data_IF_519244934498
#
_entry.id   IF_519244934498
#
_cell.length_a   1.000
_cell.length_b   1.000
_cell.length_c   1.000
_cell.angle_alpha   90.00
_cell.angle_beta   90.00
_cell.angle_gamma   90.00
#
_symmetry.space_group_name_H-M   'P 1'
#
loop_
_entity.id
_entity.type
_entity.pdbx_description
1 polymer ?
#
# COMPACT_ATOMS: atom_id res chain seq x y z
N UNK A 1 13.54 -13.39 2.17
CA UNK A 1 13.81 -15.04 2.47
C UNK A 1 14.41 -15.40 3.69
N UNK A 2 16.28 -15.33 3.27
CA UNK A 2 17.06 -15.40 3.71
C UNK A 2 16.78 -15.42 5.35
N UNK A 3 16.01 -14.20 5.78
CA UNK A 3 16.08 -14.08 7.40
C UNK A 3 14.74 -15.11 8.06
N UNK A 4 13.87 -14.75 7.19
CA UNK A 4 13.24 -16.13 7.61
C UNK A 4 13.60 -17.44 7.52
N UNK A 5 14.03 -18.20 6.06
CA UNK A 5 14.91 -19.44 6.71
C UNK A 5 15.88 -19.85 7.55
N UNK A 6 16.02 -18.34 7.84
CA UNK A 6 17.23 -18.33 9.04
C UNK A 6 16.84 -18.51 10.28
N UNK A 7 15.48 -17.92 10.97
CA UNK A 7 14.76 -18.06 11.80
C UNK A 7 13.89 -19.31 11.86
N UNK A 8 13.04 -20.21 10.57
CA UNK A 8 13.16 -21.33 10.81
C UNK A 8 14.21 -22.49 10.83
N UNK A 9 14.87 -22.19 10.42
CA UNK A 9 16.52 -23.52 10.52
C UNK A 9 16.25 -23.98 9.43
N UNK A 10 15.24 -23.94 8.32
CA UNK A 10 15.20 -24.35 7.35
C UNK A 10 17.02 -24.83 6.64
N UNK A 11 16.86 -26.00 6.32
CA UNK A 11 18.53 -26.71 5.94
C UNK A 11 18.41 -26.45 4.23
N UNK A 12 19.44 -25.98 3.65
CA UNK A 12 19.60 -26.33 2.13
C UNK A 12 19.48 -27.47 1.47
N UNK A 13 19.29 -28.76 1.68
CA UNK A 13 18.92 -29.59 1.71
C UNK A 13 17.65 -30.40 1.89
N UNK A 14 16.15 -29.45 2.34
CA UNK A 14 15.39 -29.29 2.52
C UNK A 14 14.38 -28.61 1.15
N UNK A 15 15.26 -28.03 0.46
CA UNK A 15 15.01 -27.55 -1.25
C UNK A 15 13.12 -26.44 -1.04
N UNK A 16 12.92 -26.57 -0.17
CA UNK A 16 12.07 -25.90 0.73
C UNK A 16 11.53 -24.78 -0.10
N UNK A 17 10.09 -24.19 -0.87
CA UNK A 17 10.04 -23.43 -1.71
C UNK A 17 9.39 -21.83 -0.92
N UNK A 18 9.60 -21.15 -1.42
CA UNK A 18 9.76 -19.88 -0.83
C UNK A 18 7.89 -19.75 -0.38
N UNK A 19 7.33 -20.02 -1.31
CA UNK A 19 5.68 -20.21 -0.89
C UNK A 19 5.18 -20.29 0.42
N UNK A 20 5.60 -22.06 0.54
CA UNK A 20 5.83 -23.21 1.66
C UNK A 20 6.08 -22.42 3.20
N UNK A 21 7.43 -21.47 2.85
CA UNK A 21 8.27 -20.82 4.22
C UNK A 21 6.93 -19.65 4.60
N UNK A 22 6.61 -18.86 3.75
CA UNK A 22 5.39 -18.04 3.90
C UNK A 22 4.27 -18.47 4.43
N UNK A 23 3.67 -19.25 3.86
CA UNK A 23 2.79 -20.17 4.53
C UNK A 23 2.81 -20.58 5.99
N UNK A 24 4.11 -21.15 6.20
CA UNK A 24 4.04 -21.71 7.80
C UNK A 24 4.38 -20.83 8.47
N UNK A 25 4.93 -19.66 7.84
CA UNK A 25 4.93 -18.51 9.26
C UNK A 25 3.74 -17.85 9.45
N UNK A 26 2.67 -17.88 8.71
CA UNK A 26 1.58 -17.35 8.61
C UNK A 26 1.98 -15.56 8.13
N UNK A 27 2.83 -15.43 7.42
CA UNK A 27 3.12 -13.75 7.25
C UNK A 27 2.33 -13.68 6.43
N UNK A 28 0.69 -12.98 6.90
CA UNK A 28 -0.33 -12.56 6.05
C UNK A 28 0.33 -10.80 5.86
N UNK A 29 1.15 -9.87 6.29
CA UNK A 29 1.36 -8.58 6.31
C UNK A 29 3.03 -8.51 4.99
N UNK A 30 2.58 -7.89 3.88
CA UNK A 30 4.00 -7.56 3.24
C UNK A 30 4.95 -6.58 3.74
N UNK A 31 5.71 -6.58 4.39
CA UNK A 31 6.75 -5.77 5.09
C UNK A 31 6.80 -4.68 4.17
N UNK A 32 7.31 -5.07 2.92
CA UNK A 32 7.83 -4.34 1.91
C UNK A 32 6.20 -2.92 1.80
N UNK A 33 5.17 -3.13 1.74
CA UNK A 33 4.04 -2.46 1.29
C UNK A 33 4.16 -1.37 2.40
N UNK A 34 3.80 -1.86 3.98
CA UNK A 34 4.42 -0.92 5.28
C UNK A 34 5.53 -0.18 4.92
N UNK A 35 6.84 -0.58 4.76
CA UNK A 35 7.44 0.38 4.62
C UNK A 35 7.28 1.29 3.74
N UNK A 36 7.22 1.25 2.45
CA UNK A 36 6.36 2.41 1.28
C UNK A 36 5.87 3.06 2.07
N UNK A 37 4.69 2.80 2.28
CA UNK A 37 3.52 3.65 3.19
C UNK A 37 4.41 4.85 3.74
N UNK A 38 4.83 4.14 4.68
CA UNK A 38 5.87 5.01 5.79
C UNK A 38 6.51 5.97 4.94
N UNK A 39 7.55 5.61 4.33
CA UNK A 39 8.20 6.39 3.46
C UNK A 39 7.68 7.60 2.66
N UNK A 40 6.22 6.99 2.10
CA UNK A 40 5.62 8.28 1.50
C UNK A 40 5.13 9.01 2.46
N UNK A 41 4.72 8.63 3.32
CA UNK A 41 3.86 9.40 4.07
C UNK A 41 4.75 10.67 5.12
N UNK A 42 6.07 9.69 5.64
CA UNK A 42 7.47 10.35 5.48
C UNK A 42 8.23 11.82 5.13
N UNK A 43 8.23 11.66 3.90
CA UNK A 43 8.55 12.39 2.51
C UNK A 43 7.14 13.53 2.03
N UNK A 44 6.28 13.03 2.66
CA UNK A 44 5.06 14.33 2.52
C UNK A 44 5.37 15.44 3.66
N UNK A 45 5.45 14.67 4.43
CA UNK A 45 5.62 15.37 5.79
C UNK A 45 7.11 16.58 5.88
N UNK A 46 8.22 15.93 5.90
CA UNK A 46 9.39 17.02 5.26
C UNK A 46 8.80 17.82 4.23
N UNK A 47 8.63 17.27 3.22
CA UNK A 47 8.67 18.10 2.22
C UNK A 47 7.72 19.72 1.94
N UNK A 48 6.68 19.43 3.22
CA UNK A 48 5.57 20.35 3.79
C UNK A 48 6.33 21.29 4.66
N UNK A 49 6.97 20.91 5.04
CA UNK A 49 8.04 22.04 6.39
C UNK A 49 8.61 22.68 5.43
N UNK A 50 8.67 23.96 6.38
CA UNK A 50 9.67 25.17 6.26
C UNK A 50 10.77 24.82 5.43
N UNK A 51 10.99 25.94 4.06
CA UNK A 51 12.40 25.96 3.26
C UNK A 51 13.75 25.41 4.48
N UNK A 52 13.55 26.38 5.33
CA UNK A 52 15.04 26.44 6.04
C UNK A 52 14.78 25.26 7.53
N UNK A 53 14.18 23.98 7.39
CA UNK A 53 14.32 23.01 8.14
C UNK A 53 15.13 21.92 7.36
N UNK A 54 16.09 21.78 8.39
CA UNK A 54 17.39 21.37 7.99
C UNK A 54 16.88 19.82 7.34
N UNK A 55 15.95 19.22 7.61
CA UNK A 55 15.04 17.89 7.61
C UNK A 55 15.25 17.98 5.92
N UNK A 56 13.82 19.27 5.42
CA UNK A 56 13.71 19.34 3.82
C UNK A 56 15.16 19.64 3.32
N UNK A 57 15.78 20.16 3.80
CA UNK A 57 17.06 20.65 3.07
C UNK A 57 18.01 19.44 2.47
N UNK A 58 18.26 18.50 3.60
CA UNK A 58 19.13 17.48 3.63
C UNK A 58 18.39 15.98 2.80
N UNK A 59 16.89 16.10 2.79
CA UNK A 59 16.33 15.55 1.32
C UNK A 59 16.33 15.71 0.38
N UNK A 60 16.24 17.25 0.03
CA UNK A 60 16.16 17.60 -1.23
C UNK A 60 17.71 18.01 -1.51
N UNK A 61 18.86 18.61 -0.57
CA UNK A 61 19.87 18.21 -1.07
C UNK A 61 21.10 17.48 -1.88
N UNK A 62 21.37 17.97 -2.75
CA UNK A 62 22.35 16.77 -3.55
C UNK A 62 23.66 17.64 -3.08
N UNK A 63 23.96 16.10 -2.60
CA UNK A 63 25.53 16.13 -2.10
C UNK A 63 26.38 15.44 -3.50
N UNK A 64 27.41 16.35 -3.60
CA UNK A 64 28.30 16.29 -4.41
C UNK A 64 29.33 14.64 -3.72
N UNK A 65 29.73 14.17 -5.15
CA UNK A 65 30.44 13.26 -4.99
C UNK A 65 30.03 11.76 -5.22
N UNK A 66 30.33 10.84 -5.33
CA UNK A 66 30.45 9.51 -5.14
C UNK A 66 29.82 8.52 -3.99
N UNK A 67 28.99 8.00 -3.52
CA UNK A 67 29.28 7.29 -2.52
C UNK A 67 30.52 5.68 -2.25
N UNK A 68 30.66 5.52 -0.75
CA UNK A 68 31.93 4.82 -1.19
C UNK A 68 31.31 3.21 -1.08
N UNK A 69 32.40 2.78 -1.34
CA UNK A 69 32.33 1.30 -2.02
C UNK A 69 31.16 0.57 -0.75
N UNK A 70 30.34 -0.28 -0.87
CA UNK A 70 29.51 -1.09 0.23
C UNK A 70 28.61 -0.27 0.67
N UNK A 71 28.00 0.58 1.12
CA UNK A 71 27.03 1.40 1.07
C UNK A 71 25.81 0.89 -0.15
N UNK A 72 24.99 1.00 0.08
CA UNK A 72 23.32 0.95 -0.80
C UNK A 72 23.64 1.63 -1.56
N UNK A 73 23.25 1.23 -2.96
CA UNK A 73 23.30 2.74 -4.28
C UNK A 73 22.05 3.19 -3.85
N UNK A 74 20.72 2.19 -3.86
CA UNK A 74 19.72 3.34 -3.95
C UNK A 74 19.41 4.17 -2.55
N UNK A 75 19.65 5.37 -2.96
CA UNK A 75 19.16 6.58 -1.66
C UNK A 75 17.53 6.80 -1.65
N UNK A 76 17.19 6.89 -0.41
CA UNK A 76 15.81 7.35 0.07
C UNK A 76 14.99 7.77 -0.91
N UNK A 77 15.44 8.75 -1.56
CA UNK A 77 15.07 9.55 -2.82
C UNK A 77 14.65 8.98 -4.24
N UNK A 78 15.71 7.86 -4.17
CA UNK A 78 15.21 6.83 -5.28
C UNK A 78 14.25 6.08 -4.98
N UNK A 79 13.98 5.63 -3.79
CA UNK A 79 13.28 4.69 -3.52
C UNK A 79 11.26 5.36 -3.72
N UNK A 80 11.75 6.72 -3.23
CA UNK A 80 9.92 7.87 -3.65
C UNK A 80 10.08 7.49 -5.23
N UNK A 81 11.33 8.00 -5.76
CA UNK A 81 10.84 8.01 -6.92
C UNK A 81 10.80 6.37 -7.97
N UNK A 82 10.68 5.64 -7.53
CA UNK A 82 10.65 4.52 -7.91
C UNK A 82 9.47 3.93 -7.15
N UNK A 83 8.85 4.16 -6.21
CA UNK A 83 7.19 4.20 -5.76
C UNK A 83 6.23 5.14 -6.88
N UNK A 84 6.77 5.69 -6.92
CA UNK A 84 5.55 7.11 -7.17
C UNK A 84 5.97 7.39 -8.78
N UNK A 85 7.01 6.98 -10.05
CA UNK A 85 7.35 6.80 -11.01
C UNK A 85 7.86 8.78 -11.55
N UNK A 86 7.16 9.78 -10.79
CA UNK A 86 8.12 11.00 -10.64
C UNK A 86 9.56 11.36 -10.43
N UNK A 87 10.03 12.17 -10.60
CA UNK A 87 11.34 13.09 -10.13
C UNK A 87 10.92 13.87 -8.64
N UNK A 88 11.99 13.65 -7.95
CA UNK A 88 11.82 13.65 -6.71
C UNK A 88 11.42 15.93 -6.24
N UNK A 89 11.74 16.65 -7.47
CA UNK A 89 11.38 18.14 -7.57
C UNK A 89 9.81 18.21 -7.80
N UNK A 90 9.06 17.22 -8.66
CA UNK A 90 7.74 17.19 -8.77
C UNK A 90 7.25 16.23 -7.73
N UNK A 91 7.94 15.38 -7.41
CA UNK A 91 7.21 15.29 -5.95
C UNK A 91 6.50 15.78 -5.01
N UNK A 92 7.64 16.49 -4.88
CA UNK A 92 8.10 18.18 -3.35
C UNK A 92 6.86 19.10 -3.55
N UNK A 93 6.50 19.69 -5.49
CA UNK A 93 5.17 20.16 -5.84
C UNK A 93 3.89 19.56 -5.68
N UNK A 94 3.92 18.21 -5.60
CA UNK A 94 3.00 17.46 -5.47
C UNK A 94 1.88 17.12 -3.96
N UNK A 95 3.48 17.30 -3.19
CA UNK A 95 3.17 17.47 -1.61
C UNK A 95 2.50 18.01 -0.88
N UNK A 96 2.41 19.69 -1.61
CA UNK A 96 1.81 20.72 -1.11
C UNK A 96 0.33 20.60 -0.95
N UNK A 97 -0.42 19.65 -1.80
CA UNK A 97 -1.73 19.14 -1.94
C UNK A 97 -1.75 18.10 -1.06
N UNK A 98 -2.20 18.19 0.08
CA UNK A 98 -2.04 16.99 0.97
C UNK A 98 -3.32 16.10 0.53
N UNK A 99 -4.48 16.74 -0.36
CA UNK A 99 -5.51 15.73 -0.84
C UNK A 99 -4.83 14.50 -1.99
N UNK A 100 -4.22 14.88 -3.51
CA UNK A 100 -3.41 15.21 -4.03
C UNK A 100 -2.10 14.49 -3.79
N UNK A 101 -1.31 14.09 -2.65
CA UNK A 101 -0.70 13.27 -2.08
C UNK A 101 -0.91 12.15 -1.79
N UNK A 102 -1.72 12.31 -0.96
CA UNK A 102 -2.79 10.96 -0.48
C UNK A 102 -3.20 10.31 -1.73
N UNK A 103 -3.85 10.90 -2.64
CA UNK A 103 -3.77 10.20 -3.56
C UNK A 103 -2.72 9.22 -4.41
N UNK A 104 -1.94 9.93 -4.44
CA UNK A 104 -0.63 9.18 -5.23
C UNK A 104 0.04 7.94 -3.79
N UNK A 105 -0.22 7.96 -2.44
CA UNK A 105 0.21 7.40 -1.83
C UNK A 105 -0.60 5.81 -2.03
N UNK A 106 -2.17 6.20 -2.27
CA UNK A 106 -3.16 5.31 -2.25
C UNK A 106 -2.80 4.30 -3.84
N UNK A 107 -2.15 5.05 -4.98
CA UNK A 107 -2.48 4.72 -5.85
C UNK A 107 -0.70 3.99 -5.89
N UNK A 108 -0.03 3.99 -5.38
CA UNK A 108 1.50 3.05 -4.90
C UNK A 108 1.25 2.10 -4.28
N UNK A 109 0.12 2.20 -2.96
CA UNK A 109 -0.33 0.81 -2.75
C UNK A 109 -1.10 -0.11 -3.55
N UNK A 110 -2.06 0.53 -4.24
CA UNK A 110 -2.76 -0.30 -5.19
C UNK A 110 -1.44 -0.70 -5.84
N UNK A 111 -1.12 -0.26 -6.63
CA UNK A 111 0.00 -0.73 -7.60
C UNK A 111 1.09 -2.12 -6.95
N UNK A 112 1.45 -2.08 -5.86
CA UNK A 112 1.90 -3.30 -4.85
C UNK A 112 0.97 -4.29 -4.63
N UNK A 113 -0.26 -4.12 -4.52
CA UNK A 113 -1.14 -5.54 -3.98
C UNK A 113 -1.89 -5.40 -5.70
N UNK A 114 -1.64 -5.14 -7.21
CA UNK A 114 -2.49 -5.46 -7.89
C UNK A 114 -2.27 -7.16 -8.30
N UNK A 115 -0.85 -7.61 -8.32
CA UNK A 115 -1.32 -8.90 -8.57
C UNK A 115 -1.92 -9.84 -7.68
N UNK A 116 -2.09 -9.85 -6.16
CA UNK A 116 -2.88 -10.20 -5.50
C UNK A 116 -4.15 -10.15 -5.69
N UNK A 117 -4.61 -8.57 -5.94
CA UNK A 117 -6.21 -8.15 -6.15
C UNK A 117 -6.41 -9.13 -7.51
N UNK A 118 -5.58 -8.91 -8.74
CA UNK A 118 -5.63 -9.75 -10.14
C UNK A 118 -6.16 -11.59 -9.38
N UNK A 119 -5.02 -12.37 -8.92
CA UNK A 119 -5.53 -13.83 -8.66
C UNK A 119 -6.94 -13.46 -7.75
N UNK A 120 -7.19 -12.80 -6.86
CA UNK A 120 -8.41 -13.28 -6.23
C UNK A 120 -9.12 -13.77 -6.99
N UNK A 121 -9.94 -14.93 -6.85
CA UNK A 121 -11.26 -15.37 -7.55
C UNK A 121 -12.95 -15.33 -6.98
N UNK A 122 -12.82 -15.13 -5.55
CA UNK A 122 -13.92 -14.97 -4.82
C UNK A 122 -13.79 -13.62 -4.10
N UNK A 123 -14.77 -13.58 -3.29
CA UNK A 123 -15.13 -12.34 -2.58
C UNK A 123 -14.50 -12.27 -1.52
N UNK A 124 -14.60 -13.59 -0.79
CA UNK A 124 -13.94 -14.10 0.28
C UNK A 124 -12.87 -14.06 0.94
N UNK A 125 -12.04 -14.44 -0.66
CA UNK A 125 -10.69 -14.46 -0.29
C UNK A 125 -10.06 -12.96 -0.52
N UNK A 126 -10.87 -12.10 -1.62
CA UNK A 126 -10.46 -10.89 -1.51
C UNK A 126 -10.41 -10.25 0.23
N UNK A 127 -11.87 -10.38 0.69
CA UNK A 127 -12.13 -10.17 2.16
C UNK A 127 -11.17 -10.82 3.03
N UNK A 128 -10.77 -12.05 3.21
CA UNK A 128 -9.51 -12.23 3.44
C UNK A 128 -8.11 -11.58 3.74
N UNK A 129 -7.99 -10.97 1.93
CA UNK A 129 -6.82 -10.87 1.88
C UNK A 129 -6.56 -9.11 2.51
N UNK A 130 -7.85 -8.57 2.21
CA UNK A 130 -7.73 -7.16 2.85
C UNK A 130 -8.31 -7.06 4.22
N UNK A 131 -9.01 -7.80 4.76
CA UNK A 131 -8.91 -7.19 6.56
C UNK A 131 -7.83 -8.41 6.95
N UNK A 132 -8.13 -9.33 6.47
CA UNK A 132 -7.23 -10.43 7.71
C UNK A 132 -5.85 -9.84 7.35
N UNK A 133 -5.42 -10.74 6.25
CA UNK A 133 -4.01 -10.38 5.80
C UNK A 133 -3.43 -8.99 5.58
N UNK A 134 -4.15 -7.74 4.97
CA UNK A 134 -3.51 -6.41 5.16
C UNK A 134 -4.22 -5.69 6.02
N UNK A 135 -3.81 -6.16 7.29
CA UNK A 135 -5.17 -5.10 8.12
C UNK A 135 -4.30 -3.56 8.46
N UNK A 136 -3.13 -3.53 8.40
CA UNK A 136 -2.30 -2.44 7.78
C UNK A 136 -3.20 -1.15 7.26
N UNK A 137 -3.50 -1.33 6.04
CA UNK A 137 -4.75 -0.90 5.41
C UNK A 137 -5.85 -0.08 6.29
N UNK A 138 -5.80 -0.69 7.59
CA UNK A 138 -7.09 0.13 8.10
C UNK A 138 -6.40 0.92 8.89
N UNK A 139 -5.17 1.44 9.49
CA UNK A 139 -4.55 1.86 10.16
C UNK A 139 -4.15 3.01 8.90
N UNK A 140 -3.92 2.78 7.92
CA UNK A 140 -2.88 3.28 7.38
C UNK A 140 -3.64 4.44 5.93
N UNK A 141 -4.73 3.85 5.57
CA UNK A 141 -6.14 4.29 4.97
C UNK A 141 -7.17 3.70 4.99
N UNK A 142 -7.69 4.38 5.79
CA UNK A 142 -8.47 3.99 6.83
C UNK A 142 -10.28 4.06 5.97
N UNK A 143 -9.96 5.49 4.88
CA UNK A 143 -11.19 5.76 4.06
C UNK A 143 -11.70 4.34 2.78
N UNK A 144 -10.09 4.03 2.66
CA UNK A 144 -10.00 3.06 1.35
C UNK A 144 -10.43 1.37 2.36
N UNK A 145 -10.22 1.36 3.35
CA UNK A 145 -10.59 0.03 4.08
C UNK A 145 -11.95 0.48 4.20
N UNK A 146 -12.77 1.41 4.89
CA UNK A 146 -13.93 1.81 4.48
C UNK A 146 -14.58 1.59 3.86
N UNK A 147 -14.12 1.76 2.33
CA UNK A 147 -14.76 1.82 1.39
C UNK A 147 -14.72 0.29 0.80
N UNK A 148 -13.72 -0.69 1.27
CA UNK A 148 -13.54 -2.05 0.82
C UNK A 148 -14.36 -2.75 2.00
N UNK A 149 -15.16 -2.42 3.02
CA UNK A 149 -15.94 -3.00 3.84
C UNK A 149 -17.38 -2.76 3.18
N UNK A 150 -17.56 -1.32 2.76
CA UNK A 150 -18.87 -1.18 2.13
C UNK A 150 -18.94 -1.73 0.87
N UNK A 151 -17.92 -1.83 0.27
CA UNK A 151 -18.27 -2.55 -1.62
C UNK A 151 -19.09 -3.89 -1.21
N UNK A 152 -18.54 -5.02 -0.61
CA UNK A 152 -19.49 -5.98 -0.26
C UNK A 152 -20.67 -6.10 0.18
N UNK A 153 -20.62 -4.97 1.08
CA UNK A 153 -22.23 -4.89 1.66
C UNK A 153 -23.09 -4.30 1.02
N UNK A 154 -23.15 -3.74 -0.06
CA UNK A 154 -23.89 -3.19 -1.37
C UNK A 154 -24.13 -4.25 -2.08
N UNK A 155 -25.63 -4.63 -2.02
CA UNK A 155 -26.26 -5.40 -2.47
C UNK A 155 -26.06 -5.20 -4.37
N UNK A 156 -25.34 -6.29 -4.75
CA UNK A 156 -25.02 -6.18 -6.73
C UNK A 156 -26.45 -6.62 -7.34
N UNK A 157 -28.03 -6.32 -6.25
CA UNK A 157 -28.85 -7.22 -7.32
C UNK A 157 -30.06 -5.97 -7.17
N UNK A 158 -29.96 -5.44 -8.18
CA UNK A 158 -31.22 -4.29 -8.87
C UNK A 158 -32.36 -5.16 -8.23
N UNK A 159 -32.95 -6.37 -8.00
CA UNK A 159 -33.52 -6.84 -7.59
C UNK A 159 -34.78 -6.55 -6.34
N UNK A 160 -33.42 -6.04 -5.21
CA UNK A 160 -33.76 -5.71 -3.84
C UNK A 160 -34.43 -4.70 -3.90
N UNK A 161 -34.25 -3.56 -4.70
CA UNK A 161 -34.89 -2.04 -4.95
C UNK A 161 -36.27 -1.97 -5.94
N UNK A 162 -36.13 -3.20 -6.49
CA UNK A 162 -37.61 -3.25 -7.34
C UNK A 162 -38.33 -4.20 -6.11
N UNK A 163 -38.20 -4.78 -5.71
CA UNK A 163 -39.20 -5.42 -4.57
C UNK A 163 -39.64 -4.21 -3.42
N UNK A 164 -38.69 -3.18 -2.81
CA UNK A 164 -39.48 -1.90 -2.62
C UNK A 164 -40.19 -1.15 -3.17
N UNK A 165 -40.10 -1.27 -4.36
CA UNK A 165 -41.17 -0.01 -5.28
C UNK A 165 -42.33 -0.61 -5.73
N UNK A 166 -42.47 -2.05 -5.62
CA UNK A 166 -43.55 -2.80 -5.90
C UNK A 166 -43.98 -2.34 -4.21
N UNK A 167 -44.05 -2.56 -3.36
CA UNK A 167 -44.97 -2.23 -2.02
C UNK A 167 -45.21 -0.34 -2.12
N UNK A 168 -44.70 0.44 -3.10
CA UNK A 168 -45.05 1.80 -3.07
C UNK A 168 -46.08 2.06 -4.25
N UNK A 169 -45.81 1.17 -5.46
CA UNK A 169 -47.09 1.08 -6.52
C UNK A 169 -48.95 0.15 -5.61
N UNK A 170 -48.79 -0.29 -4.44
CA UNK A 170 -49.85 -0.54 -4.18
C UNK A 170 -50.59 0.83 -3.15
N UNK A 171 -49.70 1.53 -3.23
CA UNK A 171 -50.43 2.90 -2.13
C UNK A 171 -50.79 4.01 -2.98
N UNK A 172 -50.30 4.09 -4.54
CA UNK A 172 -50.86 4.64 -5.81
C UNK A 172 -52.15 4.70 -6.32
N UNK A 173 -52.52 3.45 -6.33
CA UNK A 173 -54.34 2.95 -6.49
C UNK A 173 -54.85 3.27 -5.53
#
# INVERSE_FOLDING_TARGET
MWCWRRMLRVSWTEFRTNASILQELGIKQRLSTLVQSRILKLFGHISRRDNDSLDRLVVQGKVEGSRPRGRSPMRWTFQVKAMVGNPVHECTRLTTNRERWRDIEILSCRSAFRHDIETSSSITEFADLLIIKNHFISSSFPEVYTAFLLFPSIPVTSASAERSFSKLKLIKT
#
